data_IF_178465455589
#
_entry.id   IF_178465455589
#
_cell.length_a   1.000
_cell.length_b   1.000
_cell.length_c   1.000
_cell.angle_alpha   90.00
_cell.angle_beta   90.00
_cell.angle_gamma   90.00
#
_symmetry.space_group_name_H-M   'P 1'
#
loop_
_entity.id
_entity.type
_entity.pdbx_description
1 polymer ?
#
# COMPACT_ATOMS: atom_id res chain seq x y z
N UNK A 1 3.37 -11.35 -14.92
CA UNK A 1 3.58 -9.95 -13.90
C UNK A 1 2.00 -10.02 -13.49
N UNK A 2 1.81 -9.86 -12.16
CA UNK A 2 0.42 -9.60 -11.81
C UNK A 2 0.53 -8.82 -10.36
N UNK A 3 -0.67 -8.24 -10.31
CA UNK A 3 -0.35 -7.23 -9.13
C UNK A 3 -0.84 -7.74 -8.06
N UNK A 4 -0.17 -7.58 -6.86
CA UNK A 4 -0.38 -8.16 -5.99
C UNK A 4 -1.18 -6.92 -4.61
N UNK A 5 -1.91 -7.29 -3.95
CA UNK A 5 -2.49 -6.65 -2.87
C UNK A 5 -2.38 -6.70 -1.24
N UNK A 6 -1.43 -6.44 -0.68
CA UNK A 6 -1.64 -7.09 1.22
C UNK A 6 -2.39 -5.73 2.05
N UNK A 7 -3.01 -6.19 2.84
CA UNK A 7 -3.46 -5.78 3.67
C UNK A 7 -3.45 -6.46 5.32
N UNK A 8 -2.97 -5.60 6.24
CA UNK A 8 -2.56 -6.38 7.05
C UNK A 8 -2.61 -5.50 8.41
N UNK A 9 -2.84 -5.68 9.78
CA UNK A 9 -3.07 -4.80 10.92
C UNK A 9 -1.54 -4.07 11.44
N UNK A 10 -1.07 -3.26 11.26
CA UNK A 10 0.08 -2.72 11.86
C UNK A 10 0.05 -1.76 12.68
N UNK A 11 0.48 -1.54 14.00
CA UNK A 11 0.85 -1.12 15.05
C UNK A 11 1.59 0.74 14.42
N UNK A 12 1.17 1.50 14.57
CA UNK A 12 2.03 2.36 14.12
C UNK A 12 1.61 3.63 15.28
N UNK A 13 2.94 4.34 15.65
CA UNK A 13 2.84 5.68 16.24
C UNK A 13 2.41 6.74 15.92
N UNK A 14 0.81 7.27 16.51
CA UNK A 14 0.48 8.45 16.04
C UNK A 14 0.92 9.82 17.22
N UNK A 15 1.58 10.46 15.91
CA UNK A 15 2.17 11.65 16.66
C UNK A 15 1.05 12.50 17.22
N UNK A 16 -0.13 12.71 16.93
CA UNK A 16 -1.51 14.02 17.30
C UNK A 16 -1.44 13.19 18.45
N UNK A 17 -1.82 11.79 18.66
CA UNK A 17 -2.55 10.96 19.86
C UNK A 17 -0.90 10.71 21.14
N UNK A 18 0.23 11.10 20.61
CA UNK A 18 1.10 10.29 21.64
C UNK A 18 0.87 9.24 21.62
N UNK A 19 0.47 8.22 20.96
CA UNK A 19 0.41 6.76 21.26
C UNK A 19 0.38 5.61 20.09
N UNK A 20 0.62 4.52 20.53
CA UNK A 20 0.80 3.28 19.56
C UNK A 20 -0.69 3.02 18.84
N UNK A 21 -1.21 3.23 18.01
CA UNK A 21 -2.95 2.74 16.98
C UNK A 21 -2.76 1.84 16.14
N UNK A 22 -3.40 0.86 16.07
CA UNK A 22 -3.51 -0.26 15.47
C UNK A 22 -4.22 0.44 14.32
N UNK A 23 -3.54 0.19 13.04
CA UNK A 23 -4.13 0.76 11.52
C UNK A 23 -3.77 -0.68 10.24
N UNK A 24 -5.07 -0.45 9.66
CA UNK A 24 -4.75 -1.29 8.27
C UNK A 24 -3.68 -1.19 7.62
N UNK A 25 -2.81 -1.65 7.41
CA UNK A 25 -1.67 -1.15 6.36
C UNK A 25 -1.54 -2.06 4.83
N UNK A 26 -1.77 -1.09 3.97
CA UNK A 26 -2.06 -1.34 3.03
C UNK A 26 -1.17 -1.32 1.58
N UNK A 27 -0.58 -2.48 1.06
CA UNK A 27 0.53 -1.92 0.16
C UNK A 27 -0.30 -3.00 -1.18
N UNK A 28 -0.22 -2.11 -2.51
CA UNK A 28 -0.13 -2.96 -4.01
C UNK A 28 1.45 -2.51 -4.55
N UNK A 29 1.44 -4.43 -4.99
CA UNK A 29 3.03 -4.56 -5.87
C UNK A 29 2.83 -5.33 -7.20
N UNK A 30 4.02 -5.05 -8.04
CA UNK A 30 3.87 -5.68 -9.20
C UNK A 30 4.75 -6.65 -8.67
N UNK A 31 4.33 -7.98 -9.39
CA UNK A 31 4.45 -8.99 -9.38
C UNK A 31 5.37 -10.02 -10.43
N UNK A 32 6.92 -10.20 -10.34
CA UNK A 32 7.21 -10.92 -11.27
C UNK A 32 7.19 -12.37 -11.33
N UNK A 33 7.08 -13.22 -12.83
CA UNK A 33 7.02 -14.44 -12.71
C UNK A 33 7.20 -15.25 -11.70
N UNK A 34 8.61 -15.06 -11.16
CA UNK A 34 9.35 -15.69 -9.86
C UNK A 34 8.96 -15.16 -8.54
N UNK A 35 7.57 -14.69 -8.19
CA UNK A 35 7.33 -13.92 -7.29
C UNK A 35 8.26 -12.76 -6.58
N UNK A 36 9.33 -12.11 -7.27
CA UNK A 36 9.75 -11.28 -7.14
C UNK A 36 9.25 -9.72 -7.48
N UNK A 37 9.42 -9.05 -5.81
CA UNK A 37 8.79 -7.41 -5.97
C UNK A 37 9.72 -6.85 -6.84
N UNK A 38 8.82 -6.48 -8.26
CA UNK A 38 9.24 -5.43 -9.31
C UNK A 38 9.31 -4.18 -8.92
N UNK A 39 7.88 -3.70 -8.38
CA UNK A 39 8.04 -2.04 -7.76
C UNK A 39 6.62 -2.58 -6.84
N UNK A 40 6.65 -1.23 -5.88
CA UNK A 40 5.62 -1.74 -4.88
C UNK A 40 5.59 0.01 -4.76
N UNK A 41 4.00 0.52 -4.14
CA UNK A 41 3.43 1.35 -4.01
C UNK A 41 2.91 1.45 -2.40
N UNK A 42 3.32 1.99 -1.59
CA UNK A 42 2.58 2.17 0.04
C UNK A 42 4.02 2.32 1.06
N UNK A 43 3.40 1.93 2.34
CA UNK A 43 2.46 1.76 2.99
C UNK A 43 1.08 3.03 2.81
N UNK A 44 0.00 2.71 2.43
CA UNK A 44 -1.06 3.92 3.03
C UNK A 44 -1.35 2.85 4.09
N UNK A 45 -1.98 3.54 5.16
CA UNK A 45 -2.61 3.36 6.54
C UNK A 45 -4.14 3.73 6.90
N UNK A 46 -5.04 3.09 6.41
CA UNK A 46 -6.56 3.38 6.73
C UNK A 46 -6.80 2.74 8.04
N UNK A 47 -8.33 3.20 8.74
CA UNK A 47 -9.02 2.85 9.99
C UNK A 47 -9.73 1.29 9.83
N UNK A 48 -10.39 1.60 8.65
CA UNK A 48 -11.11 0.88 8.07
C UNK A 48 -11.42 0.17 7.04
N UNK A 49 -12.39 -0.98 7.07
CA UNK A 49 -12.41 -1.84 5.85
C UNK A 49 -12.63 -1.14 4.58
N UNK A 50 -13.45 -0.21 4.34
CA UNK A 50 -14.11 0.32 3.21
C UNK A 50 -13.08 1.06 3.05
N UNK A 51 -12.21 1.90 3.53
CA UNK A 51 -11.05 2.50 3.07
C UNK A 51 -9.99 1.56 2.35
N UNK A 52 -9.77 0.70 2.45
CA UNK A 52 -8.89 -0.45 1.75
C UNK A 52 -9.16 -0.24 0.55
N UNK A 53 -10.46 -0.47 -0.01
CA UNK A 53 -10.44 -0.04 -1.50
C UNK A 53 -10.00 0.79 -2.29
N UNK A 54 -10.37 1.89 -0.93
CA UNK A 54 -10.05 3.44 -1.87
C UNK A 54 -8.23 3.70 -1.82
N UNK A 55 -7.51 3.04 -0.99
CA UNK A 55 -6.31 3.18 -1.10
C UNK A 55 -5.74 2.24 -1.90
N UNK A 56 -6.19 0.60 -2.08
CA UNK A 56 -5.74 0.17 -3.36
C UNK A 56 -5.92 1.09 -4.77
N UNK A 57 -6.99 1.74 -4.76
CA UNK A 57 -6.89 2.65 -6.36
C UNK A 57 -6.18 3.52 -6.28
N UNK A 58 -5.42 4.24 -5.02
CA UNK A 58 -4.86 5.32 -4.91
C UNK A 58 -2.95 4.77 -5.20
N UNK A 59 -3.42 3.30 -4.69
CA UNK A 59 -1.90 3.01 -4.58
C UNK A 59 -1.28 2.17 -6.24
N UNK A 60 -2.60 1.84 -6.79
CA UNK A 60 -2.53 1.61 -8.08
C UNK A 60 -2.13 2.35 -9.04
N UNK A 61 -3.03 3.73 -9.01
CA UNK A 61 -2.48 4.85 -9.80
C UNK A 61 -1.27 5.31 -9.89
N UNK A 62 -0.78 5.26 -8.15
CA UNK A 62 0.46 5.26 -7.93
C UNK A 62 1.54 4.55 -8.85
N UNK A 63 1.26 3.71 -8.68
CA UNK A 63 2.00 2.15 -9.46
C UNK A 63 2.22 2.40 -10.68
N UNK A 64 1.31 2.82 -11.42
CA UNK A 64 0.98 2.88 -12.55
C UNK A 64 1.64 4.27 -13.48
N UNK A 65 1.67 5.32 -12.51
CA UNK A 65 2.40 6.44 -12.88
C UNK A 65 3.61 5.86 -12.79
N UNK A 66 4.17 5.03 -11.79
CA UNK A 66 5.96 5.19 -11.56
C UNK A 66 5.84 4.11 -13.03
N UNK A 67 5.25 3.11 -13.48
CA UNK A 67 5.42 2.43 -14.58
C UNK A 67 5.80 3.06 -15.70
N UNK A 68 5.01 3.71 -16.30
CA UNK A 68 4.74 4.93 -17.51
C UNK A 68 5.79 6.00 -17.31
N UNK A 69 5.85 6.85 -15.77
CA UNK A 69 6.83 8.04 -16.41
C UNK A 69 8.42 7.80 -15.67
N UNK A 70 8.53 6.74 -14.90
CA UNK A 70 9.56 5.89 -14.27
C UNK A 70 10.11 6.88 -12.98
N UNK A 71 8.89 8.32 -12.48
CA UNK A 71 9.21 9.08 -11.35
C UNK A 71 8.65 8.27 -10.20
N UNK A 72 9.30 7.76 -9.26
CA UNK A 72 9.15 7.26 -8.02
C UNK A 72 9.06 8.70 -6.38
#
# INVERSE_FOLDING_TARGET
MSLSVKADKALIWDKLQSKMVTKIRVTVSLVGNQGSVFHEAGPLYVENAPEIFEAIEVLRARLIKVLLFGVG
#
